data_IF_576044596049
#
_entry.id   IF_576044596049
#
_cell.length_a   1.000
_cell.length_b   1.000
_cell.length_c   1.000
_cell.angle_alpha   90.00
_cell.angle_beta   90.00
_cell.angle_gamma   90.00
#
_symmetry.space_group_name_H-M   'P 1'
#
loop_
_entity.id
_entity.type
_entity.pdbx_description
1 polymer ?
#
# COMPACT_ATOMS: atom_id res chain seq x y z
N UNK A 1 -4.35 -13.32 25.85
CA UNK A 1 -5.24 -12.53 24.43
C UNK A 1 -6.36 -12.48 24.90
N UNK A 2 -7.10 -11.66 25.70
CA UNK A 2 -7.98 -10.95 26.56
C UNK A 2 -7.68 -9.18 26.62
N UNK A 3 -6.76 -9.34 27.48
CA UNK A 3 -5.99 -7.86 27.23
C UNK A 3 -5.46 -7.37 26.07
N UNK A 4 -4.75 -8.11 25.18
CA UNK A 4 -4.85 -7.54 23.44
C UNK A 4 -5.74 -7.00 23.01
N UNK A 5 -6.78 -7.87 23.01
CA UNK A 5 -8.01 -7.46 22.33
C UNK A 5 -8.86 -5.83 23.42
N UNK A 6 -8.69 -5.94 24.24
CA UNK A 6 -9.04 -4.61 24.75
C UNK A 6 -8.35 -3.70 24.79
N UNK A 7 -6.69 -3.64 24.68
CA UNK A 7 -5.68 -2.68 23.85
C UNK A 7 -6.30 -1.92 22.80
N UNK A 8 -5.92 -3.25 21.20
CA UNK A 8 -6.97 -2.93 20.64
C UNK A 8 -8.23 -2.22 20.39
N UNK A 9 -9.17 -2.79 21.00
CA UNK A 9 -10.33 -1.64 21.04
C UNK A 9 -10.25 -0.21 21.42
N UNK A 10 -9.08 0.07 22.57
CA UNK A 10 -9.03 1.57 22.82
C UNK A 10 -8.15 2.42 21.61
N UNK A 11 -7.13 1.41 21.30
CA UNK A 11 -6.42 2.43 19.88
C UNK A 11 -7.33 2.74 19.17
N UNK A 12 -8.44 2.35 18.62
CA UNK A 12 -9.45 2.35 17.68
C UNK A 12 -10.20 3.52 18.51
N UNK A 13 -11.09 3.19 19.71
CA UNK A 13 -11.96 4.20 20.19
C UNK A 13 -11.43 5.47 20.29
N UNK A 14 -10.42 5.82 20.21
CA UNK A 14 -9.17 7.10 20.91
C UNK A 14 -9.39 8.07 19.76
N UNK A 15 -8.74 7.23 18.42
CA UNK A 15 -8.56 8.19 16.88
C UNK A 15 -9.63 8.23 16.08
N UNK A 16 -9.96 10.06 15.40
CA UNK A 16 -10.91 9.82 14.68
C UNK A 16 -10.83 9.42 13.03
N UNK A 17 -11.77 9.35 12.31
CA UNK A 17 -11.37 9.25 10.91
C UNK A 17 -9.85 10.14 9.66
N UNK A 18 -9.90 11.43 10.89
CA UNK A 18 -8.80 12.42 10.56
C UNK A 18 -7.52 12.61 10.95
N UNK A 19 -7.35 10.84 11.40
CA UNK A 19 -6.14 11.04 12.07
C UNK A 19 -5.60 11.11 13.18
N UNK A 20 -6.43 11.68 13.88
CA UNK A 20 -6.67 12.63 15.26
C UNK A 20 -7.16 12.06 16.85
N UNK A 21 -6.99 12.25 17.70
CA UNK A 21 -7.81 11.41 18.70
C UNK A 21 -9.24 12.30 19.08
N UNK A 22 -9.59 11.42 19.76
CA UNK A 22 -11.07 11.62 19.79
C UNK A 22 -11.00 12.84 21.28
N UNK A 23 -12.23 13.21 21.26
CA UNK A 23 -12.44 14.20 22.49
C UNK A 23 -12.24 13.16 23.52
N UNK A 24 -12.71 12.13 23.83
CA UNK A 24 -13.16 11.57 25.09
C UNK A 24 -11.89 10.21 25.07
N UNK A 25 -10.92 10.78 24.30
CA UNK A 25 -9.44 9.59 24.77
C UNK A 25 -8.64 9.87 25.87
N UNK A 26 -9.23 11.07 26.85
CA UNK A 26 -8.80 11.34 28.15
C UNK A 26 -10.03 12.08 28.59
N UNK A 27 -9.89 12.45 30.10
CA UNK A 27 -10.63 13.34 30.73
C UNK A 27 -10.19 14.82 30.61
N UNK A 28 -8.72 15.09 30.43
CA UNK A 28 -8.13 15.86 30.29
C UNK A 28 -7.58 16.51 28.85
N UNK A 29 -7.93 15.67 27.87
CA UNK A 29 -7.56 16.63 26.24
C UNK A 29 -9.72 17.13 26.27
N UNK A 30 -10.45 16.32 26.50
CA UNK A 30 -11.83 16.62 26.57
C UNK A 30 -12.14 17.98 27.57
N UNK A 31 -11.44 18.39 28.48
CA UNK A 31 -11.69 19.63 29.16
C UNK A 31 -10.91 20.73 28.73
N UNK A 32 -9.81 20.64 27.90
CA UNK A 32 -8.82 21.44 27.13
C UNK A 32 -9.60 22.04 26.04
N UNK A 33 -10.49 21.04 25.44
CA UNK A 33 -10.88 21.53 23.97
C UNK A 33 -12.23 21.70 24.32
N UNK A 34 -12.84 21.60 25.68
CA UNK A 34 -14.03 22.16 25.40
C UNK A 34 -13.96 23.46 26.48
N UNK A 35 -12.71 23.75 26.87
CA UNK A 35 -12.39 25.34 27.58
C UNK A 35 -11.91 26.21 26.24
N UNK A 36 -10.93 25.32 25.29
CA UNK A 36 -10.66 26.38 24.21
C UNK A 36 -12.14 26.42 22.58
N UNK A 37 -13.04 25.81 22.87
CA UNK A 37 -14.32 25.82 22.10
C UNK A 37 -15.05 26.95 22.94
N UNK A 38 -15.01 26.87 24.18
CA UNK A 38 -16.36 28.07 25.03
C UNK A 38 -14.79 29.42 25.26
N UNK A 39 -13.63 29.76 25.43
CA UNK A 39 -13.62 30.44 25.03
C UNK A 39 -13.39 31.09 23.53
N UNK A 40 -13.22 30.41 22.34
CA UNK A 40 -13.34 30.58 21.13
C UNK A 40 -15.07 31.73 20.61
N UNK A 41 -16.06 30.87 21.43
CA UNK A 41 -17.24 31.01 21.40
C UNK A 41 -16.98 32.79 21.92
N UNK A 42 -16.46 32.71 23.58
CA UNK A 42 -16.32 34.58 24.06
C UNK A 42 -15.85 35.29 22.95
N UNK A 43 -14.72 35.36 22.60
CA UNK A 43 -14.09 36.10 21.57
C UNK A 43 -14.96 36.60 20.76
N UNK A 44 -15.30 35.58 19.78
CA UNK A 44 -16.14 35.71 18.68
C UNK A 44 -17.70 36.62 19.19
N UNK A 45 -17.89 36.74 20.28
CA UNK A 45 -19.18 37.31 21.17
C UNK A 45 -18.68 38.73 21.15
N UNK A 46 -17.44 38.98 22.06
CA UNK A 46 -17.07 39.98 22.10
C UNK A 46 -16.58 41.00 20.89
N UNK A 47 -16.04 40.18 19.61
CA UNK A 47 -15.57 40.72 18.16
C UNK A 47 -16.78 41.21 17.46
N UNK A 48 -17.53 40.33 17.77
CA UNK A 48 -19.09 40.89 17.08
C UNK A 48 -19.46 41.74 17.70
N UNK A 49 -19.51 42.25 18.47
CA UNK A 49 -20.17 42.98 19.28
C UNK A 49 -19.47 44.63 18.51
N UNK A 50 -18.06 44.56 18.94
CA UNK A 50 -17.48 45.59 18.17
C UNK A 50 -17.47 45.71 16.57
N UNK A 51 -17.37 44.55 15.73
CA UNK A 51 -17.87 44.94 14.33
C UNK A 51 -19.71 45.31 13.95
N UNK A 52 -20.37 44.98 14.91
CA UNK A 52 -21.42 45.07 14.59
C UNK A 52 -22.24 46.85 14.77
N UNK A 53 -21.24 47.25 15.88
CA UNK A 53 -21.61 48.81 16.43
C UNK A 53 -21.42 49.66 15.24
N UNK A 54 -22.48 50.15 15.17
CA UNK A 54 -22.86 51.65 13.99
C UNK A 54 -22.01 52.69 13.71
N UNK A 55 -21.28 52.85 14.99
CA UNK A 55 -19.92 53.78 15.09
C UNK A 55 -18.57 53.10 14.48
N UNK A 56 -18.92 51.94 14.28
CA UNK A 56 -17.57 51.48 14.12
C UNK A 56 -17.40 50.54 12.23
N UNK A 57 -18.84 50.37 11.74
CA UNK A 57 -18.72 50.04 10.30
C UNK A 57 -18.17 50.79 9.48
N UNK A 58 -18.25 52.02 9.90
CA UNK A 58 -17.19 52.86 8.83
C UNK A 58 -15.60 52.91 8.84
N UNK A 59 -15.37 52.48 9.59
CA UNK A 59 -13.68 52.40 10.11
C UNK A 59 -13.33 51.14 10.06
N UNK A 60 -13.98 50.13 9.59
CA UNK A 60 -13.22 48.54 9.44
C UNK A 60 -13.71 48.62 7.75
N UNK A 61 -12.48 47.67 7.45
CA UNK A 61 -12.02 47.38 6.11
C UNK A 61 -13.62 46.50 5.62
N UNK A 62 -13.94 45.40 6.59
CA UNK A 62 -14.84 44.25 6.44
C UNK A 62 -15.61 44.01 7.87
N UNK A 63 -16.57 43.68 7.61
CA UNK A 63 -17.50 43.56 8.97
C UNK A 63 -17.48 42.14 9.29
N UNK A 64 -16.41 41.58 9.34
CA UNK A 64 -15.76 39.97 9.86
C UNK A 64 -14.46 40.18 10.41
N UNK A 65 -15.04 38.89 11.49
CA UNK A 65 -13.99 38.67 12.26
C UNK A 65 -12.86 37.60 11.46
N UNK A 66 -11.88 37.62 12.10
CA UNK A 66 -11.03 36.64 10.76
C UNK A 66 -9.91 36.36 12.02
N UNK A 67 -9.03 35.35 11.27
CA UNK A 67 -7.59 34.67 12.29
C UNK A 67 -6.42 35.27 11.57
N UNK A 68 -5.29 35.89 11.88
CA UNK A 68 -4.34 36.19 11.84
C UNK A 68 -3.19 35.67 12.67
N UNK A 69 -1.94 34.69 12.43
CA UNK A 69 -1.18 34.82 13.59
C UNK A 69 -1.88 33.97 14.68
N UNK A 70 -2.66 33.35 14.40
CA UNK A 70 -3.44 32.61 15.59
C UNK A 70 -4.40 33.11 15.92
N UNK A 71 -3.99 34.41 15.87
CA UNK A 71 -5.13 35.57 17.24
C UNK A 71 -6.55 35.45 16.19
N UNK A 72 -7.46 35.75 17.19
CA UNK A 72 -8.75 36.62 16.35
C UNK A 72 -8.46 37.86 16.27
N UNK A 73 -8.94 38.30 15.12
CA UNK A 73 -8.44 40.10 15.12
C UNK A 73 -9.47 40.23 14.33
N UNK A 74 -9.76 41.96 14.16
CA UNK A 74 -10.63 42.77 12.89
C UNK A 74 -9.70 43.44 12.30
N UNK A 75 -10.55 43.65 10.97
CA UNK A 75 -9.84 44.33 9.86
C UNK A 75 -10.32 45.94 9.82
N UNK A 76 -9.03 46.34 10.46
CA UNK A 76 -9.82 48.17 10.74
C UNK A 76 -9.07 48.97 9.26
N UNK A 77 -9.71 50.26 8.77
CA UNK A 77 -9.12 50.77 7.70
C UNK A 77 -7.64 51.30 8.79
N UNK A 78 -6.40 51.18 8.32
CA UNK A 78 -4.93 52.44 8.39
C UNK A 78 -5.55 53.55 9.30
N UNK A 79 -6.29 54.38 8.47
CA UNK A 79 -6.62 56.03 8.93
C UNK A 79 -7.59 55.96 10.21
N UNK A 80 -8.26 54.81 10.84
CA UNK A 80 -8.62 54.70 11.84
C UNK A 80 -8.16 53.89 13.10
N UNK A 81 -6.83 53.68 12.63
CA UNK A 81 -5.85 52.69 13.49
C UNK A 81 -6.08 53.30 15.14
N UNK A 82 -6.26 54.87 15.52
CA UNK A 82 -5.73 55.23 16.83
C UNK A 82 -7.10 55.02 17.47
N UNK A 83 -8.53 54.54 16.92
CA UNK A 83 -9.94 54.83 17.19
C UNK A 83 -9.91 53.21 17.87
N UNK A 84 -8.86 52.17 17.72
CA UNK A 84 -8.98 50.86 18.54
C UNK A 84 -7.72 50.53 19.34
N UNK A 85 -8.19 50.67 20.47
CA UNK A 85 -6.91 50.29 21.42
C UNK A 85 -6.96 48.33 21.00
N UNK A 86 -5.78 48.35 20.70
CA UNK A 86 -5.11 46.86 20.45
C UNK A 86 -3.70 46.52 19.43
N UNK A 87 -3.72 45.49 19.66
CA UNK A 87 -2.13 44.99 19.15
C UNK A 87 -2.30 44.84 17.27
N UNK A 88 -1.60 45.53 16.99
CA UNK A 88 -1.78 45.15 15.37
C UNK A 88 -0.61 43.77 14.90
N UNK A 89 -1.13 42.64 14.22
CA UNK A 89 -0.91 41.38 14.02
C UNK A 89 -0.50 41.17 12.59
N UNK A 90 -1.09 42.05 11.84
CA UNK A 90 -0.19 41.82 10.28
C UNK A 90 -0.96 42.95 9.43
N UNK A 91 -1.00 43.13 8.63
CA UNK A 91 -1.63 44.27 7.80
C UNK A 91 -1.91 43.66 6.20
N UNK A 92 -2.75 44.17 5.31
CA UNK A 92 -2.90 43.83 3.85
C UNK A 92 -1.50 44.51 3.07
N UNK A 93 -2.00 43.82 1.67
CA UNK A 93 0.09 44.18 1.02
C UNK A 93 -0.59 45.69 0.20
N UNK A 94 -1.77 46.40 0.35
CA UNK A 94 -1.57 48.11 0.10
C UNK A 94 -1.09 48.24 1.20
N UNK A 95 -1.14 47.87 2.40
CA UNK A 95 -0.94 48.60 3.66
C UNK A 95 -2.22 49.13 4.68
N UNK A 96 -3.51 49.26 3.41
CA UNK A 96 -4.71 50.19 3.52
C UNK A 96 -5.69 49.60 4.85
N UNK A 97 -5.11 48.37 5.24
CA UNK A 97 -6.26 47.29 5.91
C UNK A 97 -4.83 46.70 7.66
N UNK A 98 -5.19 47.24 8.86
CA UNK A 98 -4.66 46.45 9.95
C UNK A 98 -5.41 45.72 10.39
N UNK A 99 -5.03 44.47 10.68
CA UNK A 99 -5.41 43.72 11.54
C UNK A 99 -5.13 43.09 13.22
N UNK A 100 -6.28 44.08 13.42
CA UNK A 100 -6.08 44.58 14.82
C UNK A 100 -6.70 43.34 15.95
N UNK A 101 -5.96 42.94 17.08
CA UNK A 101 -6.58 42.20 18.17
C UNK A 101 -7.02 42.89 18.94
N UNK A 102 -8.07 43.46 19.65
CA UNK A 102 -8.75 44.52 20.27
C UNK A 102 -8.13 44.31 22.10
N UNK A 103 -7.85 44.79 22.90
CA UNK A 103 -7.41 44.55 24.09
C UNK A 103 -8.17 43.97 25.17
N UNK A 104 -9.88 43.75 24.82
CA UNK A 104 -10.64 43.36 25.02
C UNK A 104 -10.73 41.61 25.03
N UNK A 105 -9.89 40.98 23.97
CA UNK A 105 -9.76 39.73 23.61
C UNK A 105 -8.06 39.08 23.64
N UNK A 106 -7.28 40.11 23.91
CA UNK A 106 -5.94 39.53 24.17
C UNK A 106 -5.68 38.61 24.84
N UNK A 107 -6.35 38.60 26.64
CA UNK A 107 -6.37 37.47 27.30
C UNK A 107 -6.85 36.06 26.98
N UNK A 108 -7.80 36.48 26.43
CA UNK A 108 -8.40 35.43 25.74
C UNK A 108 -7.83 34.31 24.48
N UNK A 109 -7.11 35.48 23.81
CA UNK A 109 -6.38 34.63 22.81
C UNK A 109 -5.01 34.18 23.54
N UNK A 110 -4.36 34.23 24.71
CA UNK A 110 -3.60 34.57 25.07
C UNK A 110 -3.83 33.11 25.66
N UNK A 111 -5.01 33.14 26.70
CA UNK A 111 -5.82 31.57 27.14
C UNK A 111 -5.56 30.52 25.73
N UNK A 112 -6.27 30.87 25.19
CA UNK A 112 -6.25 29.73 23.65
C UNK A 112 -4.52 28.97 23.23
N UNK A 113 -3.58 30.00 22.81
CA UNK A 113 -2.32 29.55 22.88
C UNK A 113 -2.02 28.83 23.74
N UNK A 114 -2.09 29.01 25.39
CA UNK A 114 -2.05 28.36 26.23
C UNK A 114 -2.75 26.86 26.06
N UNK A 115 -3.78 26.91 25.82
CA UNK A 115 -4.37 25.28 26.15
C UNK A 115 -3.95 24.40 24.64
N UNK A 116 -4.02 25.37 23.24
CA UNK A 116 -3.31 24.19 22.43
C UNK A 116 -1.57 23.76 22.87
N UNK A 117 -1.05 24.26 23.45
CA UNK A 117 0.31 23.79 23.60
C UNK A 117 0.00 22.91 24.76
N UNK A 118 -0.85 23.17 25.95
CA UNK A 118 -1.31 21.69 26.82
C UNK A 118 -1.95 20.90 25.81
N UNK A 119 -3.23 21.36 25.09
CA UNK A 119 -3.43 20.11 23.72
C UNK A 119 -2.64 19.03 23.75
N UNK A 120 -1.20 19.70 23.21
CA UNK A 120 -0.44 19.34 22.28
C UNK A 120 0.51 18.39 23.06
N UNK A 121 0.53 18.94 24.24
CA UNK A 121 1.95 17.68 25.24
C UNK A 121 0.45 17.03 25.85
N UNK A 122 -0.60 16.80 26.25
CA UNK A 122 -1.72 15.94 26.28
C UNK A 122 -1.56 14.90 25.07
N UNK A 123 -1.76 14.41 24.16
CA UNK A 123 -1.55 14.26 22.57
C UNK A 123 -0.83 13.51 22.94
N UNK A 124 0.56 14.14 22.97
CA UNK A 124 2.28 13.48 22.61
C UNK A 124 1.96 12.39 24.07
N UNK A 125 1.62 12.55 25.08
CA UNK A 125 1.17 11.99 26.40
C UNK A 125 0.49 10.72 26.26
N UNK A 126 -0.82 10.50 25.63
CA UNK A 126 -1.44 9.47 25.04
C UNK A 126 -0.92 8.87 24.16
N UNK A 127 -0.45 9.22 22.83
CA UNK A 127 0.46 8.95 22.05
C UNK A 127 1.90 7.85 22.47
N UNK A 128 2.53 8.19 23.39
CA UNK A 128 3.40 7.78 24.12
C UNK A 128 3.42 6.53 24.71
N UNK A 129 1.97 6.82 25.35
CA UNK A 129 1.28 5.67 26.48
C UNK A 129 1.18 4.34 25.68
N UNK A 130 0.21 4.94 24.20
CA UNK A 130 -0.30 3.75 23.29
C UNK A 130 0.94 3.00 22.25
N UNK A 131 2.13 3.96 22.07
CA UNK A 131 2.88 3.32 21.64
C UNK A 131 4.05 2.34 22.23
N UNK A 132 3.84 2.67 23.51
CA UNK A 132 4.44 1.81 24.99
C UNK A 132 3.88 0.55 24.82
N UNK A 133 2.59 0.74 24.29
CA UNK A 133 1.87 -0.94 24.94
C UNK A 133 1.91 -1.62 22.99
N UNK A 134 2.07 -0.91 22.20
CA UNK A 134 2.76 -1.46 20.90
C UNK A 134 3.56 -1.77 21.08
N UNK A 135 4.98 -1.28 21.52
CA UNK A 135 6.13 -1.82 21.46
C UNK A 135 6.53 -2.60 22.65
N UNK A 136 5.84 -3.09 23.75
CA UNK A 136 5.56 -4.00 24.90
C UNK A 136 5.36 -5.30 23.88
N UNK A 137 4.77 -5.29 22.67
CA UNK A 137 4.48 -6.41 21.89
C UNK A 137 4.77 -6.52 20.79
N UNK A 138 6.03 -5.82 20.39
CA UNK A 138 6.62 -6.13 19.06
C UNK A 138 7.00 -7.16 18.59
N UNK A 139 7.77 -8.18 19.03
CA UNK A 139 8.38 -9.46 18.92
C UNK A 139 7.30 -10.16 18.27
N UNK A 140 6.19 -10.36 19.51
CA UNK A 140 4.82 -11.09 19.01
C UNK A 140 3.95 -10.54 17.98
N UNK A 141 4.16 -8.97 17.93
CA UNK A 141 3.27 -8.81 16.35
C UNK A 141 4.64 -9.24 15.03
N UNK A 142 5.21 -8.68 15.03
CA UNK A 142 6.10 -9.18 13.87
C UNK A 142 6.28 -10.47 13.44
N UNK A 143 6.17 -11.93 14.64
CA UNK A 143 5.94 -12.81 14.23
C UNK A 143 4.43 -12.94 13.83
N UNK A 144 3.46 -12.66 14.08
CA UNK A 144 2.40 -12.94 13.97
C UNK A 144 2.11 -12.00 12.31
N UNK A 145 3.07 -10.86 11.99
CA UNK A 145 2.76 -10.62 10.54
C UNK A 145 3.33 -11.74 9.47
N UNK A 146 4.49 -12.20 9.98
CA UNK A 146 4.85 -13.47 8.84
C UNK A 146 4.59 -14.64 9.21
N UNK A 147 3.66 -14.80 9.73
CA UNK A 147 2.65 -15.75 9.68
C UNK A 147 1.53 -15.60 9.21
N UNK A 148 0.75 -14.78 9.18
CA UNK A 148 -0.31 -14.63 8.49
C UNK A 148 0.36 -14.17 7.16
N UNK A 149 1.14 -13.80 6.87
CA UNK A 149 1.93 -13.81 5.04
C UNK A 149 2.18 -15.40 4.78
N UNK A 150 2.25 -15.70 5.22
CA UNK A 150 3.16 -17.33 5.17
C UNK A 150 0.99 -17.84 4.57
N UNK A 151 0.38 -18.15 6.07
CA UNK A 151 -0.72 -18.23 5.90
C UNK A 151 -1.36 -18.04 4.44
N UNK A 152 -1.80 -16.45 4.54
CA UNK A 152 -2.10 -16.04 3.31
C UNK A 152 -1.67 -16.14 2.08
N UNK A 153 -0.08 -16.67 1.40
CA UNK A 153 0.63 -17.07 0.56
C UNK A 153 -0.11 -18.53 0.01
N UNK A 154 -0.06 -19.33 1.53
CA UNK A 154 -0.71 -20.89 1.24
C UNK A 154 -2.08 -20.64 0.99
N UNK A 155 -2.87 -19.86 1.05
CA UNK A 155 -4.77 -20.24 0.63
C UNK A 155 -4.60 -18.96 -0.55
N UNK A 156 -3.61 -18.38 -1.30
CA UNK A 156 -3.29 -17.80 -2.49
C UNK A 156 -3.16 -19.34 -3.34
N UNK A 157 -1.93 -19.74 -3.34
CA UNK A 157 -1.62 -21.57 -4.33
C UNK A 157 -3.19 -22.03 -4.07
N UNK A 158 -3.66 -22.24 -2.90
CA UNK A 158 -4.56 -23.33 -2.67
C UNK A 158 -5.95 -22.82 -4.06
N UNK A 159 -6.58 -21.39 -3.58
CA UNK A 159 -7.37 -21.00 -4.39
C UNK A 159 -6.72 -21.39 -5.66
N UNK A 160 -5.56 -20.65 -6.53
CA UNK A 160 -4.97 -21.18 -7.85
C UNK A 160 -5.47 -21.99 -7.93
N UNK A 161 -4.29 -23.52 -7.13
CA UNK A 161 -4.58 -24.80 -7.90
C UNK A 161 -6.18 -25.22 -7.82
N UNK A 162 -7.25 -24.83 -7.20
CA UNK A 162 -8.50 -24.73 -7.41
C UNK A 162 -9.22 -24.68 -8.74
N UNK A 163 -8.31 -22.93 -9.52
CA UNK A 163 -8.70 -22.49 -10.29
C UNK A 163 -8.48 -23.47 -11.54
N UNK A 164 -7.07 -24.08 -11.62
CA UNK A 164 -7.04 -25.09 -12.59
C UNK A 164 -7.34 -26.18 -12.66
N UNK A 165 -7.56 -26.79 -11.55
CA UNK A 165 -7.88 -28.16 -11.18
C UNK A 165 -6.37 -28.70 -11.01
N UNK A 166 -5.67 -28.36 -10.03
CA UNK A 166 -4.56 -28.72 -10.55
C UNK A 166 -4.21 -29.71 -9.50
N UNK A 167 -2.89 -31.18 -10.05
CA UNK A 167 -3.12 -32.32 -9.16
C UNK A 167 -1.37 -31.95 -8.57
N UNK A 168 -1.06 -32.73 -7.74
CA UNK A 168 0.10 -32.85 -7.28
C UNK A 168 1.05 -34.15 -7.70
N UNK A 169 1.63 -33.48 -8.08
CA UNK A 169 3.00 -34.32 -9.11
C UNK A 169 3.45 -35.14 -8.02
N UNK A 170 4.12 -36.24 -8.42
CA UNK A 170 5.63 -37.12 -7.57
C UNK A 170 7.12 -36.73 -8.05
N UNK A 171 7.27 -36.44 -7.60
CA UNK A 171 9.03 -36.39 -7.48
C UNK A 171 10.04 -37.58 -7.98
N UNK A 172 10.41 -37.79 -8.56
CA UNK A 172 11.12 -38.41 -9.48
C UNK A 172 12.72 -38.15 -9.35
N UNK A 173 14.00 -39.43 -8.79
CA UNK A 173 15.27 -39.26 -8.87
C UNK A 173 15.62 -39.81 -10.18
N UNK A 174 15.19 -40.17 -10.96
CA UNK A 174 15.39 -40.78 -12.27
C UNK A 174 14.90 -39.55 -13.31
N UNK A 175 15.27 -39.64 -14.86
CA UNK A 175 14.73 -39.12 -15.46
C UNK A 175 13.49 -39.06 -16.60
N UNK A 176 12.40 -39.02 -15.07
CA UNK A 176 11.15 -38.97 -15.78
C UNK A 176 10.20 -38.16 -15.91
N UNK A 177 9.46 -37.75 -16.84
CA UNK A 177 8.19 -36.46 -17.19
C UNK A 177 6.82 -37.62 -17.57
N UNK A 178 6.38 -37.65 -16.99
CA UNK A 178 4.40 -38.03 -17.22
C UNK A 178 3.70 -37.23 -16.74
N UNK A 179 3.09 -36.27 -17.73
CA UNK A 179 2.42 -35.52 -17.42
C UNK A 179 0.82 -35.60 -18.29
N UNK A 180 0.09 -36.29 -17.48
CA UNK A 180 -1.19 -36.69 -18.24
C UNK A 180 -2.24 -35.64 -18.30
N UNK A 181 -2.93 -35.57 -19.47
CA UNK A 181 -4.08 -34.17 -20.22
C UNK A 181 -2.89 -33.17 -19.17
N UNK A 182 -2.23 -32.85 -19.52
CA UNK A 182 -1.40 -31.34 -19.34
C UNK A 182 -1.99 -30.88 -20.37
N UNK A 183 -2.16 -29.11 -19.67
CA UNK A 183 -2.65 -28.19 -20.22
C UNK A 183 -2.26 -27.12 -19.81
N UNK A 184 -2.00 -25.83 -20.50
CA UNK A 184 -1.71 -24.50 -20.34
C UNK A 184 -2.81 -23.32 -19.49
N UNK A 185 -1.97 -23.52 -17.97
CA UNK A 185 -2.85 -22.75 -16.95
C UNK A 185 -3.52 -21.94 -17.20
N UNK A 186 -3.16 -20.89 -18.39
CA UNK A 186 -3.75 -19.72 -18.92
C UNK A 186 -4.53 -19.78 -20.46
N UNK A 187 -5.04 -21.41 -20.67
CA UNK A 187 -5.76 -20.82 -21.22
C UNK A 187 -7.33 -21.54 -20.67
N UNK A 188 -8.24 -20.68 -21.80
CA UNK A 188 -9.62 -21.30 -21.12
C UNK A 188 -10.01 -22.44 -21.14
N UNK A 189 -10.02 -22.72 -19.99
CA UNK A 189 -10.31 -25.01 -19.46
C UNK A 189 -11.39 -25.23 -20.68
N UNK A 190 -12.14 -25.11 -21.19
CA UNK A 190 -13.51 -25.29 -21.48
C UNK A 190 -13.62 -25.24 -23.14
N UNK A 191 -12.42 -24.64 -23.90
CA UNK A 191 -11.63 -24.94 -25.16
C UNK A 191 -10.18 -25.67 -25.29
N UNK A 192 -9.77 -25.48 -24.34
CA UNK A 192 -8.28 -26.39 -24.19
C UNK A 192 -8.21 -27.42 -24.57
N UNK A 193 -7.22 -27.96 -25.09
CA UNK A 193 -7.11 -28.97 -25.63
C UNK A 193 -5.84 -29.85 -24.62
N UNK A 194 -6.09 -30.51 -23.90
CA UNK A 194 -5.01 -30.90 -23.18
C UNK A 194 -4.40 -32.53 -23.45
N UNK A 195 -2.98 -32.47 -23.37
CA UNK A 195 -2.34 -33.69 -24.01
C UNK A 195 -1.20 -34.20 -23.14
N UNK A 196 -0.93 -35.45 -23.22
CA UNK A 196 0.04 -36.50 -22.12
C UNK A 196 1.21 -35.86 -22.93
N UNK A 197 2.36 -35.82 -21.86
CA UNK A 197 3.43 -35.27 -22.27
C UNK A 197 4.30 -36.66 -21.23
N UNK A 198 5.39 -36.95 -22.26
CA UNK A 198 5.44 -38.22 -22.01
C UNK A 198 7.52 -38.39 -22.00
N UNK A 199 8.07 -38.99 -20.97
CA UNK A 199 9.58 -38.64 -21.56
C UNK A 199 10.15 -40.07 -20.57
N UNK A 200 10.51 -41.01 -20.91
CA UNK A 200 10.51 -42.16 -19.95
C UNK A 200 11.49 -42.78 -20.63
N UNK A 201 12.01 -43.30 -19.65
CA UNK A 201 13.57 -44.16 -19.65
C UNK A 201 14.98 -43.55 -20.59
N UNK A 202 15.62 -43.74 -21.20
CA UNK A 202 16.75 -42.98 -21.70
C UNK A 202 16.23 -41.86 -22.41
N UNK A 203 15.28 -41.45 -22.53
CA UNK A 203 14.64 -40.45 -24.05
C UNK A 203 15.22 -39.34 -23.50
N UNK A 204 16.36 -38.81 -24.61
CA UNK A 204 17.38 -37.39 -24.01
C UNK A 204 16.59 -36.35 -24.94
N UNK A 205 15.93 -36.55 -26.33
CA UNK A 205 15.49 -35.53 -27.13
C UNK A 205 14.26 -35.96 -27.52
N UNK A 206 13.07 -35.04 -27.79
CA UNK A 206 11.47 -35.55 -28.55
C UNK A 206 11.58 -34.34 -29.51
N UNK A 207 11.30 -34.51 -30.54
CA UNK A 207 11.04 -33.83 -31.86
C UNK A 207 9.37 -33.36 -32.40
N UNK A 208 8.93 -32.54 -32.19
CA UNK A 208 7.66 -32.55 -32.07
C UNK A 208 7.16 -31.67 -33.39
N UNK A 209 6.76 -32.17 -34.29
CA UNK A 209 6.61 -32.15 -35.90
C UNK A 209 4.87 -31.85 -35.85
N UNK A 210 4.49 -30.75 -36.81
CA UNK A 210 3.01 -31.02 -37.44
C UNK A 210 2.98 -29.31 -38.06
N UNK A 211 1.63 -29.21 -38.01
CA UNK A 211 1.47 -27.64 -39.04
C UNK A 211 1.57 -26.24 -37.62
N UNK A 212 1.93 -25.22 -37.96
CA UNK A 212 1.76 -24.30 -37.13
C UNK A 212 0.76 -23.82 -36.21
N UNK A 213 -0.90 -24.21 -36.43
CA UNK A 213 -1.80 -24.29 -35.74
C UNK A 213 -2.35 -25.26 -34.97
N UNK A 214 -0.86 -26.44 -35.21
CA UNK A 214 -1.30 -27.39 -34.11
C UNK A 214 -0.85 -27.83 -32.48
N UNK A 215 -0.51 -26.43 -32.04
CA UNK A 215 -0.16 -26.37 -30.91
C UNK A 215 1.31 -26.64 -30.62
N UNK A 216 2.44 -27.35 -31.26
CA UNK A 216 3.45 -27.24 -30.93
C UNK A 216 4.02 -25.77 -29.40
N UNK A 217 3.90 -24.74 -30.41
CA UNK A 217 4.38 -23.60 -29.31
C UNK A 217 3.54 -23.41 -27.66
N UNK A 218 2.54 -24.05 -28.17
CA UNK A 218 1.91 -24.43 -26.41
C UNK A 218 2.30 -25.50 -25.83
N UNK A 219 2.49 -26.26 -26.42
CA UNK A 219 2.92 -27.62 -25.58
C UNK A 219 4.58 -27.44 -25.43
N UNK A 220 4.98 -26.65 -25.48
CA UNK A 220 6.35 -26.48 -24.93
C UNK A 220 6.66 -25.06 -23.89
N UNK A 221 5.59 -24.61 -24.22
CA UNK A 221 5.71 -23.46 -23.26
C UNK A 221 4.56 -24.15 -22.12
N UNK A 222 3.69 -24.85 -22.30
CA UNK A 222 3.35 -25.75 -21.34
C UNK A 222 4.25 -26.60 -20.40
N UNK A 223 4.71 -27.58 -21.07
CA UNK A 223 5.95 -28.25 -20.22
C UNK A 223 7.04 -27.78 -19.81
N UNK A 224 7.33 -26.15 -19.59
CA UNK A 224 8.05 -25.62 -18.88
C UNK A 224 7.25 -24.61 -17.91
N UNK A 225 6.37 -24.28 -17.97
CA UNK A 225 5.93 -23.48 -17.23
C UNK A 225 5.26 -24.91 -16.00
N UNK A 226 4.75 -26.19 -16.09
CA UNK A 226 4.26 -27.00 -15.48
C UNK A 226 5.94 -27.41 -14.22
N UNK A 227 6.81 -27.57 -15.28
CA UNK A 227 8.25 -28.10 -14.46
C UNK A 227 8.41 -27.00 -13.55
N UNK A 228 7.89 -25.40 -14.12
CA UNK A 228 8.63 -24.45 -13.04
C UNK A 228 7.68 -24.01 -12.01
N UNK A 229 6.26 -24.42 -12.37
CA UNK A 229 5.02 -24.29 -11.07
C UNK A 229 5.48 -25.56 -9.90
N UNK A 230 5.22 -26.80 -10.63
CA UNK A 230 6.03 -28.14 -10.00
C UNK A 230 6.91 -27.72 -8.52
N UNK A 231 8.61 -27.13 -9.47
CA UNK A 231 9.09 -27.13 -8.34
C UNK A 231 9.57 -25.71 -7.32
N UNK A 232 8.17 -25.01 -7.74
CA UNK A 232 7.79 -23.71 -7.09
C UNK A 232 6.83 -24.29 -6.06
N UNK A 233 6.50 -25.51 -5.52
CA UNK A 233 5.53 -26.01 -4.56
C UNK A 233 3.93 -25.22 -5.21
N UNK A 234 3.59 -25.40 -6.30
CA UNK A 234 2.22 -25.12 -6.93
C UNK A 234 2.18 -26.22 -7.22
N UNK A 235 0.60 -26.85 -7.46
CA UNK A 235 -0.06 -27.88 -7.77
C UNK A 235 -0.41 -27.67 -9.51
N UNK A 236 -0.32 -28.29 -10.43
CA UNK A 236 -0.06 -28.91 -11.70
C UNK A 236 -1.21 -28.76 -12.74
N UNK A 237 -1.37 -28.19 -13.99
CA UNK A 237 -3.02 -28.59 -14.48
C UNK A 237 -2.58 -29.75 -15.42
N UNK A 238 -2.83 -30.70 -14.59
CA UNK A 238 -2.81 -32.07 -15.04
C UNK A 238 -3.74 -33.29 -14.49
N UNK A 239 -3.39 -34.41 -14.90
CA UNK A 239 -4.28 -35.70 -13.97
C UNK A 239 -3.73 -36.35 -12.96
N UNK A 240 -4.48 -37.02 -12.18
CA UNK A 240 -3.48 -37.43 -11.41
C UNK A 240 -2.52 -39.03 -11.70
N UNK A 241 -1.76 -38.66 -11.07
CA UNK A 241 -0.61 -39.77 -11.31
C UNK A 241 0.80 -39.20 -12.32
N UNK A 242 0.93 -37.91 -11.83
CA UNK A 242 1.77 -37.34 -12.82
C UNK A 242 3.34 -37.26 -12.47
N UNK A 243 4.06 -37.55 -12.71
CA UNK A 243 5.73 -37.14 -12.30
C UNK A 243 6.39 -36.69 -12.85
N UNK A 244 7.02 -36.27 -12.33
CA UNK A 244 8.27 -34.81 -12.64
C UNK A 244 10.10 -35.43 -12.00
N UNK A 245 10.63 -35.23 -12.79
CA UNK A 245 12.39 -35.18 -12.23
C UNK A 245 12.51 -33.88 -11.56
N UNK A 246 13.30 -33.84 -10.70
CA UNK A 246 14.05 -32.20 -9.95
C UNK A 246 14.87 -32.08 -11.37
N UNK A 247 14.69 -30.85 -11.56
CA UNK A 247 15.49 -29.90 -12.80
C UNK A 247 16.18 -28.63 -12.03
N UNK A 248 17.77 -28.80 -12.14
CA UNK A 248 18.44 -27.85 -12.24
C UNK A 248 17.89 -26.67 -12.71
N UNK A 249 18.19 -26.39 -13.85
CA UNK A 249 17.62 -25.28 -14.64
C UNK A 249 16.75 -25.74 -15.78
N UNK A 250 16.28 -24.94 -16.44
CA UNK A 250 15.16 -24.55 -17.13
C UNK A 250 15.25 -23.73 -18.70
N UNK A 251 15.62 -24.06 -19.71
CA UNK A 251 15.88 -23.24 -20.56
C UNK A 251 14.57 -22.98 -21.63
N UNK A 252 14.97 -22.05 -21.77
CA UNK A 252 13.45 -21.90 -23.30
C UNK A 252 14.49 -21.04 -24.29
N UNK A 253 13.91 -21.18 -25.48
CA UNK A 253 14.02 -20.29 -26.85
C UNK A 253 13.06 -20.29 -27.51
N UNK A 254 11.80 -19.77 -27.18
CA UNK A 254 10.62 -19.51 -27.56
C UNK A 254 10.36 -18.06 -28.01
N UNK A 255 10.47 -17.99 -29.51
CA UNK A 255 9.83 -16.24 -30.10
C UNK A 255 8.53 -16.68 -30.86
N UNK A 256 8.34 -15.41 -31.40
CA UNK A 256 7.16 -15.71 -32.00
C UNK A 256 7.94 -14.74 -33.18
N UNK A 257 7.61 -15.42 -34.72
CA UNK A 257 8.09 -14.74 -36.31
C UNK A 257 7.21 -13.90 -37.04
N UNK A 258 6.26 -13.37 -35.68
CA UNK A 258 5.34 -12.48 -36.64
C UNK A 258 5.19 -11.24 -37.47
N UNK A 259 6.69 -10.66 -37.70
CA UNK A 259 6.94 -9.54 -37.77
C UNK A 259 8.33 -9.52 -38.55
N UNK A 260 8.02 -9.45 -40.48
CA UNK A 260 9.23 -9.54 -41.24
C UNK A 260 10.00 -8.07 -40.70
N UNK A 261 10.03 -6.91 -39.94
CA UNK A 261 10.62 -5.82 -40.03
C UNK A 261 11.89 -6.25 -38.59
N UNK A 262 11.18 -6.93 -37.82
CA UNK A 262 11.79 -7.29 -36.42
C UNK A 262 12.74 -8.75 -36.27
N UNK A 263 12.77 -9.43 -37.84
CA UNK A 263 13.28 -10.41 -38.17
C UNK A 263 14.67 -10.95 -37.90
N UNK A 264 15.28 -9.91 -38.36
CA UNK A 264 16.96 -10.04 -38.14
C UNK A 264 17.38 -9.88 -36.38
N UNK A 265 17.05 -8.96 -35.91
CA UNK A 265 17.18 -9.16 -34.50
C UNK A 265 16.80 -10.38 -33.69
N UNK A 266 15.38 -10.17 -34.03
CA UNK A 266 15.07 -11.78 -33.27
C UNK A 266 15.86 -12.80 -33.41
N UNK A 267 16.61 -12.70 -34.83
CA UNK A 267 17.59 -14.45 -35.57
C UNK A 267 18.74 -14.22 -34.43
N UNK A 268 19.36 -12.76 -34.29
CA UNK A 268 20.12 -12.35 -33.82
C UNK A 268 19.99 -12.95 -32.16
N UNK A 269 19.00 -12.26 -31.53
CA UNK A 269 18.66 -12.28 -30.17
C UNK A 269 18.57 -14.11 -30.02
N UNK A 270 17.98 -15.32 -30.53
CA UNK A 270 17.27 -16.73 -30.70
C UNK A 270 19.04 -17.19 -30.74
N UNK A 271 19.75 -16.49 -31.62
CA UNK A 271 21.74 -17.55 -31.93
C UNK A 271 21.94 -16.98 -30.48
N UNK A 272 21.85 -16.06 -30.17
CA UNK A 272 22.88 -15.57 -28.55
C UNK A 272 21.98 -16.63 -27.50
N UNK A 273 20.83 -16.61 -26.81
CA UNK A 273 20.21 -17.57 -25.98
C UNK A 273 20.56 -19.05 -26.54
N UNK A 274 20.80 -19.22 -27.83
CA UNK A 274 21.24 -20.52 -28.07
C UNK A 274 22.70 -20.38 -27.29
N UNK A 275 23.17 -19.65 -28.18
CA UNK A 275 25.07 -19.97 -27.51
C UNK A 275 24.79 -20.15 -26.24
N UNK A 276 24.60 -18.86 -25.43
CA UNK A 276 24.15 -18.62 -24.12
C UNK A 276 23.68 -20.52 -23.38
N UNK A 277 22.78 -20.84 -23.86
CA UNK A 277 22.13 -22.03 -23.30
C UNK A 277 23.20 -23.72 -23.64
N UNK A 278 23.77 -23.17 -24.16
CA UNK A 278 24.90 -24.38 -24.94
C UNK A 278 26.30 -24.09 -24.05
N UNK A 279 26.65 -22.82 -23.74
CA UNK A 279 27.35 -22.79 -23.03
C UNK A 279 27.53 -23.09 -21.54
N UNK A 280 25.98 -22.92 -21.04
CA UNK A 280 25.83 -22.81 -19.71
C UNK A 280 25.67 -24.70 -19.41
N UNK A 281 25.10 -25.39 -21.08
CA UNK A 281 25.26 -26.94 -20.67
C UNK A 281 26.58 -27.45 -20.36
N UNK A 282 27.79 -27.26 -21.13
CA UNK A 282 28.90 -27.77 -21.68
C UNK A 282 30.19 -27.31 -20.45
N UNK A 283 29.22 -26.33 -19.20
CA UNK A 283 30.11 -26.60 -18.49
C UNK A 283 30.02 -27.87 -17.52
N UNK A 284 29.11 -28.72 -17.96
CA UNK A 284 28.81 -30.24 -16.98
C UNK A 284 29.26 -31.70 -18.05
N UNK A 285 29.60 -30.71 -19.46
CA UNK A 285 30.42 -31.75 -20.21
C UNK A 285 31.69 -32.29 -19.81
N UNK A 286 32.62 -31.18 -19.34
CA UNK A 286 34.10 -31.59 -19.21
C UNK A 286 34.48 -31.87 -17.62
N UNK A 287 34.41 -33.37 -17.74
CA UNK A 287 35.15 -33.90 -16.97
C UNK A 287 35.02 -35.27 -17.48
N UNK A 288 36.45 -36.25 -17.51
CA UNK A 288 36.39 -37.64 -18.11
C UNK A 288 36.51 -38.01 -16.66
#
# INVERSE_FOLDING_TARGET
>A
HLSIRRQRQMCIRDRCDAHDLFDHASYTLQSIRSKISRTNQRIRQNLDRIVKNQGNQKKLSDAIVTVRNDRNVIPVKAEYRQDFNGIVHDQSASGQTLYIEPNSVVEMNNQISRLRNDEAVERERILTELTGFVSAEADALLIAESVMGQIDFLIAKARYARTIKGTKPTFKEDRTIYLPNAFHPLLDKDTVVANTIEFIDDVETVIITGPNTGGKTVTLKTLGLIIVMAQSGLLIPTLDGSQLSIFENVYCDIGDEQSIEQSLSTFSSHMKNIVEILQLSLIHISEP
#
